data_IF_831286279740
#
_entry.id   IF_831286279740
#
_cell.length_a   1.000
_cell.length_b   1.000
_cell.length_c   1.000
_cell.angle_alpha   90.00
_cell.angle_beta   90.00
_cell.angle_gamma   90.00
#
_symmetry.space_group_name_H-M   'P 1'
#
loop_
_entity.id
_entity.type
_entity.pdbx_description
1 polymer ?
#
# COMPACT_ATOMS: atom_id res chain seq x y z
N UNK A 1 -4.78 13.55 0.66
CA UNK A 1 -4.68 13.88 -0.57
C UNK A 1 -4.27 14.95 -1.21
N UNK A 2 -4.17 15.89 -0.24
CA UNK A 2 -3.13 17.12 -0.70
C UNK A 2 -1.49 16.88 -0.48
N UNK A 3 -1.20 15.66 0.75
CA UNK A 3 0.11 15.72 1.10
C UNK A 3 0.64 14.28 0.05
N UNK A 4 -0.18 13.21 -0.41
CA UNK A 4 0.07 12.62 -1.26
C UNK A 4 0.27 13.10 -2.60
N UNK A 5 -0.35 13.73 -3.31
CA UNK A 5 0.59 14.73 -4.30
C UNK A 5 1.39 14.80 -4.70
N UNK A 6 2.14 15.74 -3.97
CA UNK A 6 3.56 15.72 -4.06
C UNK A 6 4.72 14.55 -3.71
N UNK A 7 4.20 14.12 -2.66
CA UNK A 7 4.91 12.33 -2.71
C UNK A 7 4.97 11.59 -3.72
N UNK A 8 3.62 11.49 -4.58
CA UNK A 8 3.18 10.90 -5.47
C UNK A 8 4.23 11.01 -6.47
N UNK A 9 4.88 12.39 -6.96
CA UNK A 9 5.90 12.97 -7.67
C UNK A 9 7.26 12.72 -7.06
N UNK A 10 7.31 12.87 -5.65
CA UNK A 10 9.02 12.39 -5.54
C UNK A 10 9.14 11.31 -5.47
N UNK A 11 8.45 10.38 -5.40
CA UNK A 11 8.23 8.83 -5.59
C UNK A 11 8.46 8.23 -7.03
N UNK A 12 7.73 9.18 -8.05
CA UNK A 12 7.59 9.04 -9.45
C UNK A 12 9.27 9.41 -9.94
N UNK A 13 10.07 10.32 -8.89
CA UNK A 13 11.85 10.52 -9.70
C UNK A 13 12.74 9.54 -8.60
N UNK A 14 12.10 9.49 -7.70
CA UNK A 14 13.18 8.33 -7.04
C UNK A 14 12.81 6.53 -7.37
N UNK A 15 11.93 6.53 -8.37
CA UNK A 15 11.67 5.28 -9.30
C UNK A 15 12.53 5.15 -10.36
N UNK A 16 12.87 6.81 -11.05
CA UNK A 16 13.61 6.93 -11.88
C UNK A 16 15.11 5.88 -11.67
N UNK A 17 15.91 6.65 -10.50
CA UNK A 17 16.85 5.69 -9.89
C UNK A 17 17.03 4.72 -9.09
N UNK A 18 16.21 3.91 -8.23
CA UNK A 18 16.01 3.19 -7.83
C UNK A 18 15.19 1.87 -8.41
N UNK A 19 15.01 0.85 -8.97
CA UNK A 19 14.10 -0.37 -8.63
C UNK A 19 12.86 -0.38 -7.93
N UNK A 20 11.81 -0.34 -8.70
CA UNK A 20 10.41 -0.21 -7.87
C UNK A 20 10.20 -1.30 -7.44
N UNK A 21 10.62 -2.41 -7.58
CA UNK A 21 10.78 -3.69 -6.67
C UNK A 21 11.36 -3.43 -4.65
N UNK A 22 12.21 -2.82 -5.10
CA UNK A 22 13.27 -2.15 -3.61
C UNK A 22 12.23 -1.05 -3.20
N UNK A 23 11.49 -0.28 -3.42
CA UNK A 23 10.86 0.68 -3.06
C UNK A 23 9.72 0.60 -2.88
N UNK A 24 8.90 -0.60 -3.36
CA UNK A 24 7.21 -1.13 -2.82
C UNK A 24 8.08 -1.62 -1.07
N UNK A 25 8.56 -2.60 -1.10
CA UNK A 25 8.82 -3.40 0.46
C UNK A 25 9.27 -1.78 1.39
N UNK A 26 9.97 -0.98 0.63
CA UNK A 26 10.12 -0.20 1.69
C UNK A 26 8.91 0.63 2.37
N UNK A 27 8.23 1.04 1.36
CA UNK A 27 6.50 1.70 1.51
C UNK A 27 5.80 0.49 2.35
N UNK A 28 5.64 -0.85 2.42
CA UNK A 28 4.84 -1.66 2.84
C UNK A 28 5.44 -2.10 4.39
N UNK A 29 6.64 -1.73 4.42
CA UNK A 29 7.48 -1.57 5.97
C UNK A 29 7.04 -0.59 6.79
N UNK A 30 7.08 1.30 6.13
CA UNK A 30 6.15 2.10 7.06
C UNK A 30 5.14 2.08 7.16
N UNK A 31 4.50 1.45 5.90
CA UNK A 31 2.81 1.31 6.58
C UNK A 31 2.61 0.37 7.78
N UNK A 32 3.16 -0.76 7.85
CA UNK A 32 2.96 -1.80 8.88
C UNK A 32 3.63 -1.09 10.05
N UNK A 33 4.74 -0.19 10.05
CA UNK A 33 5.01 0.58 11.45
C UNK A 33 4.01 1.60 11.82
N UNK A 34 3.60 2.19 10.38
CA UNK A 34 2.56 3.44 10.52
C UNK A 34 1.03 2.59 10.99
N UNK A 35 0.76 1.73 11.25
CA UNK A 35 -0.72 1.03 11.70
C UNK A 35 -0.15 0.31 12.95
N UNK A 36 1.38 0.33 13.69
CA UNK A 36 1.35 -0.06 14.76
C UNK A 36 1.66 1.13 15.13
N UNK A 37 1.99 2.14 15.22
CA UNK A 37 1.87 3.43 15.80
C UNK A 37 0.67 3.72 16.00
N UNK A 38 0.18 3.53 15.18
CA UNK A 38 -1.82 4.23 15.44
C UNK A 38 -2.77 3.24 16.16
N UNK A 39 -2.13 2.27 17.04
CA UNK A 39 -2.40 1.36 18.00
C UNK A 39 -2.18 1.99 19.45
N UNK A 40 -0.94 2.66 19.49
CA UNK A 40 -0.43 3.65 20.72
C UNK A 40 -1.50 4.77 20.54
N UNK A 41 -1.74 5.79 19.64
CA UNK A 41 -2.61 6.73 19.95
C UNK A 41 -3.14 6.89 21.12
N UNK A 42 -2.84 7.81 22.17
CA UNK A 42 -3.70 8.55 22.50
C UNK A 42 -3.57 10.11 22.72
N UNK A 43 -3.67 10.74 21.30
CA UNK A 43 -3.95 12.16 21.60
C UNK A 43 -3.46 12.46 20.22
N UNK A 44 -4.61 13.65 20.18
CA UNK A 44 -4.96 13.92 18.90
C UNK A 44 -4.06 14.53 18.02
N UNK A 45 -3.07 15.46 18.39
CA UNK A 45 -1.95 15.65 17.87
C UNK A 45 -1.32 14.66 17.08
N UNK A 46 -0.86 13.74 17.67
CA UNK A 46 -0.39 12.12 17.23
C UNK A 46 -1.04 11.70 15.65
N UNK A 47 -2.56 11.85 15.37
CA UNK A 47 -3.50 11.53 14.80
C UNK A 47 -3.21 12.52 13.57
N UNK A 48 -2.48 13.57 13.40
CA UNK A 48 -2.41 14.30 12.54
C UNK A 48 -1.12 14.38 11.87
N UNK A 49 -0.17 14.09 12.77
CA UNK A 49 1.20 13.37 12.23
C UNK A 49 0.87 12.06 11.35
N UNK A 50 0.39 11.02 12.17
CA UNK A 50 -0.16 9.45 11.69
C UNK A 50 -1.07 9.77 10.08
N UNK A 51 -1.60 10.97 10.40
CA UNK A 51 -2.18 11.64 8.83
C UNK A 51 -1.37 11.95 7.73
N UNK A 52 -0.85 12.64 8.14
CA UNK A 52 0.25 12.72 7.13
C UNK A 52 1.55 12.14 6.54
N UNK A 53 1.59 11.34 7.33
CA UNK A 53 2.58 10.04 7.17
C UNK A 53 1.87 9.39 6.73
N UNK A 54 0.62 8.69 6.56
CA UNK A 54 -0.10 7.84 5.81
C UNK A 54 -0.02 8.47 4.23
N UNK A 55 -0.63 9.47 4.01
CA UNK A 55 -0.80 10.49 2.67
C UNK A 55 0.57 10.88 2.12
N UNK A 56 1.91 10.71 2.79
CA UNK A 56 3.03 10.64 1.98
C UNK A 56 2.67 9.25 1.69
N UNK A 57 3.12 8.10 2.38
CA UNK A 57 3.35 7.05 1.56
C UNK A 57 2.14 6.38 0.70
N UNK A 58 1.10 6.71 0.96
CA UNK A 58 0.22 6.51 0.07
C UNK A 58 0.34 6.96 -1.34
N UNK A 59 0.88 8.42 -1.51
CA UNK A 59 0.66 8.64 -2.62
C UNK A 59 2.20 7.41 -3.55
N UNK A 60 3.16 7.48 -2.93
CA UNK A 60 4.21 6.76 -3.41
C UNK A 60 3.97 5.60 -3.85
N UNK A 61 3.16 4.41 -2.76
CA UNK A 61 2.91 3.10 -3.08
C UNK A 61 1.68 3.25 -4.50
N UNK A 62 1.16 3.88 -4.30
CA UNK A 62 0.16 3.95 -5.50
C UNK A 62 0.82 4.11 -6.77
N UNK A 63 1.81 5.16 -7.41
CA UNK A 63 2.87 5.36 -8.27
C UNK A 63 3.16 4.20 -8.37
N UNK A 64 4.39 3.80 -7.44
CA UNK A 64 4.88 3.03 -7.88
C UNK A 64 4.62 1.71 -8.20
N UNK A 65 3.48 0.83 -7.40
CA UNK A 65 2.38 -0.24 -7.89
C UNK A 65 1.66 -0.22 -8.85
N UNK A 66 1.61 0.94 -9.75
CA UNK A 66 1.06 1.28 -10.95
C UNK A 66 2.44 1.30 -11.75
N UNK A 67 3.49 1.88 -12.03
CA UNK A 67 4.47 1.81 -12.63
C UNK A 67 5.07 0.75 -13.16
N UNK A 68 5.39 -0.30 -11.72
CA UNK A 68 5.91 -1.38 -11.85
C UNK A 68 4.82 -2.51 -12.52
N UNK A 69 3.95 -2.56 -12.36
CA UNK A 69 2.85 -3.15 -12.99
C UNK A 69 2.42 -2.96 -14.40
N UNK A 70 2.63 -1.85 -14.74
CA UNK A 70 2.76 -1.26 -16.20
C UNK A 70 3.90 -1.94 -16.93
N UNK A 71 5.25 -2.46 -16.44
CA UNK A 71 6.45 -2.75 -17.05
C UNK A 71 6.59 -4.47 -16.90
N UNK A 72 5.71 -4.87 -16.13
CA UNK A 72 5.49 -6.75 -16.17
C UNK A 72 4.49 -6.93 -17.33
N UNK A 73 3.28 -5.96 -17.56
CA UNK A 73 2.01 -6.24 -18.46
C UNK A 73 2.49 -5.99 -20.02
N UNK A 74 2.25 -7.49 -21.11
CA UNK A 74 2.55 -6.94 -22.32
C UNK A 74 1.31 -5.88 -22.78
N UNK A 75 2.15 -4.43 -23.23
CA UNK A 75 1.11 -3.56 -23.61
C UNK A 75 0.17 -3.00 -24.86
N UNK A 76 -0.09 -4.87 -24.97
CA UNK A 76 -1.22 -4.46 -25.97
C UNK A 76 -2.50 -5.02 -25.44
N UNK A 77 -2.05 -5.61 -23.88
CA UNK A 77 -3.61 -6.41 -23.13
C UNK A 77 -3.31 -5.26 -22.16
N UNK A 78 -3.16 -4.29 -22.10
CA UNK A 78 -2.30 -3.38 -20.97
C UNK A 78 -3.96 -2.78 -20.40
N UNK A 79 -5.07 -2.47 -21.38
CA UNK A 79 -6.27 -1.90 -20.55
C UNK A 79 -6.49 -3.44 -19.65
N UNK A 80 -6.85 -4.80 -19.71
CA UNK A 80 -7.55 -5.22 -19.16
C UNK A 80 -6.73 -5.55 -18.08
N UNK A 81 -5.61 -5.63 -18.71
CA UNK A 81 -4.80 -5.95 -16.93
C UNK A 81 -4.62 -4.97 -16.02
N UNK A 82 -4.83 -3.73 -16.34
CA UNK A 82 -4.97 -2.35 -15.87
C UNK A 82 -6.49 -2.42 -14.97
N UNK A 83 -7.05 -3.17 -15.69
CA UNK A 83 -8.97 -3.18 -15.24
C UNK A 83 -8.83 -3.99 -13.84
N UNK A 84 -8.43 -5.01 -14.31
CA UNK A 84 -8.08 -5.95 -12.85
C UNK A 84 -7.19 -5.74 -11.64
N UNK A 85 -6.10 -4.92 -12.14
CA UNK A 85 -5.61 -4.32 -11.00
C UNK A 85 -6.38 -3.26 -9.98
N UNK A 86 -7.05 -2.57 -10.81
CA UNK A 86 -8.19 -1.41 -10.00
C UNK A 86 -9.28 -2.28 -9.21
N UNK A 87 -9.74 -3.43 -9.95
CA UNK A 87 -10.92 -4.29 -9.44
C UNK A 87 -10.06 -4.95 -7.88
N UNK A 88 -8.89 -5.76 -7.63
CA UNK A 88 -8.45 -5.84 -6.60
C UNK A 88 -8.23 -4.91 -5.84
N UNK A 89 -7.74 -3.49 -6.17
CA UNK A 89 -7.38 -2.66 -5.24
C UNK A 89 -8.60 -2.10 -4.58
N UNK A 90 -10.03 -1.96 -5.66
CA UNK A 90 -10.96 -1.65 -4.64
C UNK A 90 -11.19 -3.05 -4.06
N UNK A 91 -11.41 -4.14 -4.28
CA UNK A 91 -11.59 -5.25 -3.49
C UNK A 91 -10.93 -5.27 -1.84
N UNK A 92 -9.54 -5.12 -1.93
CA UNK A 92 -8.54 -4.77 -0.46
C UNK A 92 -9.30 -3.64 0.30
N UNK A 93 -9.91 -2.37 -0.56
CA UNK A 93 -9.90 -1.14 0.57
C UNK A 93 -11.43 -1.56 0.83
N UNK A 94 -12.43 -2.39 -0.03
CA UNK A 94 -13.65 -3.00 0.67
C UNK A 94 -13.64 -3.53 1.92
N UNK A 95 -12.22 -4.79 1.78
CA UNK A 95 -12.17 -5.60 2.75
C UNK A 95 -11.28 -4.77 4.45
N UNK A 96 -10.87 -4.19 3.63
CA UNK A 96 -10.24 -3.47 4.65
C UNK A 96 -11.13 -2.31 5.63
N UNK A 97 -12.43 -1.77 4.75
CA UNK A 97 -13.54 -1.27 5.63
C UNK A 97 -14.23 -2.48 6.14
N UNK A 98 -14.41 -3.51 6.00
CA UNK A 98 -15.28 -4.63 6.52
C UNK A 98 -14.32 -4.92 7.89
N UNK A 99 -13.00 -5.06 7.68
CA UNK A 99 -12.34 -5.28 9.17
C UNK A 99 -12.46 -4.30 10.13
N UNK A 100 -12.49 -3.20 9.68
CA UNK A 100 -12.45 -1.92 10.44
C UNK A 100 -14.10 -2.42 11.38
N UNK A 101 -15.07 -2.26 10.76
CA UNK A 101 -16.78 -2.61 10.67
C UNK A 101 -16.89 -3.58 11.59
N UNK A 102 -16.13 -4.86 11.63
CA UNK A 102 -16.73 -6.17 12.40
C UNK A 102 -15.76 -6.00 14.02
N UNK A 103 -14.53 -4.96 13.74
CA UNK A 103 -13.76 -4.80 15.35
C UNK A 103 -14.67 -3.86 16.01
N UNK A 104 -15.59 -2.98 14.97
CA UNK A 104 -16.13 -2.28 16.18
C UNK A 104 -16.95 -2.88 16.51
N UNK A 105 -18.18 -3.70 15.50
CA UNK A 105 -19.40 -4.31 16.26
C UNK A 105 -19.22 -5.38 17.20
N UNK A 106 -17.73 -6.08 17.08
CA UNK A 106 -17.39 -6.74 18.35
C UNK A 106 -16.85 -5.75 19.51
N UNK A 107 -17.15 -4.58 19.56
CA UNK A 107 -16.54 -3.51 21.03
C UNK A 107 -15.21 -3.43 20.91
N UNK A 108 -14.33 -3.66 19.79
CA UNK A 108 -13.30 -2.41 19.58
C UNK A 108 -12.88 -1.55 19.38
N UNK A 109 -11.97 -0.98 20.21
CA UNK A 109 -11.44 0.52 19.89
C UNK A 109 -10.87 0.52 18.26
N UNK A 110 -11.19 1.90 17.69
CA UNK A 110 -10.80 2.07 16.23
C UNK A 110 -9.37 1.75 16.12
N UNK A 111 -8.56 2.23 17.02
CA UNK A 111 -6.72 1.61 17.20
C UNK A 111 -6.84 -0.05 16.97
N UNK A 112 -7.17 -1.10 17.77
CA UNK A 112 -7.09 -2.18 17.33
C UNK A 112 -7.84 -2.40 16.21
N UNK A 113 -8.75 -2.06 15.67
CA UNK A 113 -9.49 -2.38 14.12
C UNK A 113 -8.32 -2.21 12.95
N UNK A 114 -7.38 -0.95 13.19
CA UNK A 114 -6.14 -0.07 12.35
C UNK A 114 -4.79 -1.12 12.86
N UNK A 115 -4.82 -1.24 13.95
CA UNK A 115 -3.27 -2.62 14.31
C UNK A 115 -4.04 -3.78 13.07
N UNK A 116 -4.99 -4.16 13.41
CA UNK A 116 -5.63 -5.60 12.16
C UNK A 116 -5.15 -5.44 10.82
N UNK A 117 -5.09 -3.85 10.45
CA UNK A 117 -4.51 -4.00 8.78
C UNK A 117 -3.29 -3.84 8.61
N UNK A 118 -2.18 -4.17 9.78
CA UNK A 118 -1.23 -4.43 10.01
C UNK A 118 -0.36 -5.67 9.49
N UNK A 119 -1.38 -6.78 10.00
CA UNK A 119 -1.69 -8.14 9.01
C UNK A 119 -2.03 -8.35 8.06
N UNK A 120 -2.58 -7.54 7.15
CA UNK A 120 -2.56 -7.29 5.77
C UNK A 120 -1.47 -6.65 5.20
N UNK A 121 -0.96 -5.52 5.86
CA UNK A 121 0.43 -5.11 5.07
C UNK A 121 1.25 -6.00 5.06
N UNK A 122 1.63 -7.05 6.06
CA UNK A 122 2.59 -7.74 6.15
C UNK A 122 2.18 -9.18 5.59
N UNK A 123 1.24 -9.69 4.90
CA UNK A 123 0.50 -10.50 4.10
C UNK A 123 1.52 -9.98 2.78
N UNK A 124 0.66 -8.68 2.84
CA UNK A 124 0.92 -8.19 1.02
C UNK A 124 2.61 -8.17 0.84
N UNK A 125 3.62 -7.81 1.79
CA UNK A 125 4.58 -7.75 1.77
C UNK A 125 5.67 -8.83 1.50
N UNK A 126 4.88 -10.01 2.53
CA UNK A 126 5.37 -11.96 1.78
C UNK A 126 5.18 -11.99 0.13
N UNK A 127 3.62 -11.66 0.21
CA UNK A 127 3.45 -12.12 -1.22
C UNK A 127 4.09 -11.26 -2.37
N UNK A 128 4.09 -10.06 -1.91
CA UNK A 128 5.13 -9.09 -2.94
C UNK A 128 6.87 -10.16 -2.39
N UNK A 129 7.08 -10.02 -1.86
CA UNK A 129 8.43 -10.35 -1.73
C UNK A 129 8.43 -12.53 -2.54
N UNK A 130 7.37 -13.59 -2.46
CA UNK A 130 7.45 -14.55 -3.36
C UNK A 130 6.87 -14.16 -4.75
N UNK A 131 6.53 -13.22 -5.04
CA UNK A 131 6.04 -12.57 -6.30
C UNK A 131 7.14 -12.31 -7.04
N UNK A 132 8.33 -11.17 -6.52
CA UNK A 132 9.45 -10.97 -7.22
C UNK A 132 10.63 -12.04 -7.02
N UNK A 133 10.52 -13.14 -6.23
CA UNK A 133 11.12 -14.68 -6.20
C UNK A 133 11.26 -15.39 -7.71
N UNK A 134 9.91 -15.52 -8.28
CA UNK A 134 9.82 -15.89 -9.34
C UNK A 134 10.44 -14.92 -10.56
N UNK A 135 11.10 -15.71 -11.51
CA UNK A 135 11.27 -15.54 -12.32
C UNK A 135 10.52 -14.69 -13.66
N UNK A 136 10.56 -13.55 -14.22
CA UNK A 136 9.89 -13.29 -15.17
C UNK A 136 8.91 -14.16 -16.44
N UNK A 137 8.33 -14.12 -16.81
CA UNK A 137 7.44 -15.22 -17.90
C UNK A 137 8.07 -14.85 -19.09
N UNK A 138 9.16 -13.43 -19.33
CA UNK A 138 9.45 -12.84 -20.31
C UNK A 138 10.52 -12.98 -20.53
N UNK A 139 11.33 -13.66 -20.18
CA UNK A 139 12.87 -13.61 -20.17
C UNK A 139 13.42 -14.94 -20.95
N UNK A 140 12.61 -14.90 -21.95
CA UNK A 140 13.22 -16.04 -22.99
C UNK A 140 13.56 -15.26 -24.69
#
# INVERSE_FOLDING_TARGET
>A
QIVAFPSALIFGRLSAKYPSSQLIPVCIAAYTGIAVFAFFLTQQWQFWVLAVMVGMFQGGVQALSRSHFAKIIPAEKSGEYFGLFDICGKGASFLGSVVIAVVKLAGGTINVAVACLAVFFALGFVFLKIADRQPMAGEK
#
